data_IF_904432988775
#
_entry.id   IF_904432988775
#
_cell.length_a   1.000
_cell.length_b   1.000
_cell.length_c   1.000
_cell.angle_alpha   90.00
_cell.angle_beta   90.00
_cell.angle_gamma   90.00
#
_symmetry.space_group_name_H-M   'P 1'
#
loop_
_entity.id
_entity.type
_entity.pdbx_description
1 polymer ?
#
# COMPACT_ATOMS: atom_id res chain seq x y z
N UNK A 1 7.33 5.57 2.82
CA UNK A 1 6.35 6.90 2.27
C UNK A 1 6.95 8.13 2.21
N UNK A 2 8.28 7.98 2.94
CA UNK A 2 8.85 8.94 3.34
C UNK A 2 8.51 10.54 2.87
N UNK A 3 8.47 10.56 1.00
CA UNK A 3 8.25 11.54 0.47
C UNK A 3 6.66 11.92 0.28
N UNK A 4 5.87 11.10 0.60
CA UNK A 4 4.81 11.38 0.91
C UNK A 4 3.66 11.30 2.05
N UNK A 5 4.61 11.39 2.97
CA UNK A 5 4.30 11.81 4.46
C UNK A 5 2.57 12.81 5.03
N UNK A 6 3.29 13.60 4.02
CA UNK A 6 2.16 15.12 3.91
C UNK A 6 0.72 14.59 3.14
N UNK A 7 0.35 13.19 2.82
CA UNK A 7 -0.70 12.57 2.49
C UNK A 7 -1.38 11.13 2.20
N UNK A 8 -0.03 10.10 2.98
CA UNK A 8 0.07 8.93 3.13
C UNK A 8 0.48 8.66 4.36
N UNK A 9 -0.62 7.95 5.65
CA UNK A 9 -0.11 7.75 6.40
C UNK A 9 0.39 6.36 6.40
N UNK A 10 1.45 5.86 7.63
CA UNK A 10 1.97 4.95 7.69
C UNK A 10 1.26 4.16 8.99
N UNK A 11 0.57 2.81 8.91
CA UNK A 11 -0.24 2.06 9.92
C UNK A 11 0.50 0.99 9.64
N UNK A 12 1.16 0.79 10.72
CA UNK A 12 2.00 -0.91 11.35
C UNK A 12 1.22 -1.64 12.23
N UNK A 13 0.05 -2.51 11.05
CA UNK A 13 -0.49 -3.47 12.05
C UNK A 13 -0.03 -5.55 11.81
N UNK A 14 -1.11 -5.69 13.05
CA UNK A 14 -0.82 -7.37 12.78
C UNK A 14 -1.89 -7.96 12.36
N UNK A 15 -2.00 -8.56 11.20
CA UNK A 15 -3.24 -9.69 10.77
C UNK A 15 -3.60 -10.73 12.17
N UNK A 16 -4.61 -10.82 12.78
CA UNK A 16 -4.62 -11.57 13.78
C UNK A 16 -4.89 -13.13 12.27
N UNK A 17 -5.03 -14.04 13.06
CA UNK A 17 -4.96 -15.50 12.08
C UNK A 17 -4.31 -15.50 11.27
N UNK A 18 -4.46 -17.00 10.36
CA UNK A 18 -3.59 -17.52 9.15
C UNK A 18 -4.85 -16.37 7.83
N UNK A 19 -3.67 -15.79 7.63
CA UNK A 19 -4.46 -14.97 6.43
C UNK A 19 -4.82 -15.95 4.96
N UNK A 20 -5.96 -16.31 4.78
CA UNK A 20 -6.44 -16.99 4.27
C UNK A 20 -6.86 -16.35 2.90
N UNK A 21 -6.80 -17.18 1.39
CA UNK A 21 -7.12 -16.08 0.34
C UNK A 21 -6.20 -15.58 -0.42
N UNK A 22 -6.82 -14.45 -1.44
CA UNK A 22 -5.86 -13.94 -2.19
C UNK A 22 -4.88 -12.50 -1.08
N UNK A 23 -4.91 -12.51 0.44
CA UNK A 23 -4.06 -11.60 1.06
C UNK A 23 -2.94 -12.49 1.72
N UNK A 24 -2.90 -13.92 1.51
CA UNK A 24 -1.88 -15.12 2.45
C UNK A 24 -0.25 -14.70 1.97
N UNK A 25 -0.24 -14.05 1.35
CA UNK A 25 1.26 -13.74 1.13
C UNK A 25 1.34 -12.04 1.18
N UNK A 26 0.25 -11.72 1.39
CA UNK A 26 0.32 -9.56 1.76
C UNK A 26 1.40 -9.14 2.37
N UNK A 27 1.90 -8.60 2.65
CA UNK A 27 2.83 -7.96 3.78
C UNK A 27 2.38 -6.37 3.74
N UNK A 28 2.04 -5.37 3.31
CA UNK A 28 1.39 -4.66 3.21
C UNK A 28 0.52 -4.24 1.88
N UNK A 29 -0.23 -3.04 1.83
CA UNK A 29 -1.20 -2.52 1.12
C UNK A 29 -1.08 -0.93 1.58
N UNK A 30 -1.12 -0.51 -0.07
CA UNK A 30 -1.64 1.15 0.04
C UNK A 30 -2.78 1.00 -0.41
N UNK A 31 -4.19 2.17 0.71
CA UNK A 31 -4.79 2.31 0.31
C UNK A 31 -5.15 3.80 -0.04
N UNK A 32 -6.03 3.99 -0.93
CA UNK A 32 -6.51 5.26 -1.56
C UNK A 32 -7.67 5.71 -0.71
N UNK A 33 -8.00 7.04 -0.31
CA UNK A 33 -8.82 7.60 0.47
C UNK A 33 -10.09 6.73 -0.04
N UNK A 34 -10.64 6.47 -0.79
CA UNK A 34 -11.99 6.16 -1.38
C UNK A 34 -12.04 4.66 -1.02
N UNK A 35 -11.33 4.16 -0.15
CA UNK A 35 -11.21 2.47 0.36
C UNK A 35 -10.34 1.85 -0.61
N UNK A 36 -10.12 1.82 -1.66
CA UNK A 36 -9.33 0.72 -2.81
C UNK A 36 -8.19 0.34 -2.06
N UNK A 37 -8.06 -0.68 -2.39
CA UNK A 37 -6.12 -1.11 -2.79
C UNK A 37 -6.02 -0.35 -4.24
N UNK A 38 -4.69 0.36 -4.34
CA UNK A 38 -4.07 0.65 -5.32
C UNK A 38 -2.76 -0.30 -5.66
N UNK A 39 -1.69 -0.42 -4.24
CA UNK A 39 -0.86 -1.66 -4.27
C UNK A 39 -0.90 -2.52 -3.28
N UNK A 40 -0.50 -3.90 -3.50
CA UNK A 40 -0.30 -4.95 -2.27
C UNK A 40 1.53 -5.56 -2.75
N UNK A 41 1.96 -5.24 -1.27
CA UNK A 41 3.48 -6.41 -1.43
C UNK A 41 2.38 -7.49 -1.55
N UNK A 42 3.95 -8.65 -2.42
CA UNK A 42 5.35 -8.03 -2.81
C UNK A 42 5.14 -7.03 -4.11
N UNK A 43 4.04 -6.99 -4.40
CA UNK A 43 3.77 -6.40 -5.62
C UNK A 43 3.20 -7.37 -7.16
N UNK A 44 2.54 -6.95 -7.79
CA UNK A 44 2.20 -8.15 -9.24
C UNK A 44 2.48 -7.09 -10.43
N UNK A 45 2.22 -5.81 -10.59
CA UNK A 45 3.04 -5.15 -11.70
C UNK A 45 3.44 -3.53 -11.42
N UNK A 46 3.61 -2.89 -10.79
CA UNK A 46 4.31 -1.94 -10.28
C UNK A 46 4.74 -1.95 -8.70
N UNK A 47 6.21 -1.13 -8.51
CA UNK A 47 6.66 -0.81 -7.73
C UNK A 47 6.16 -0.29 -6.69
N UNK A 48 5.73 0.05 -5.39
CA UNK A 48 5.32 0.50 -4.59
C UNK A 48 5.69 2.16 -4.74
N UNK A 49 6.57 2.81 -5.23
CA UNK A 49 6.72 4.17 -6.07
C UNK A 49 6.00 4.69 -6.81
N UNK A 50 6.21 3.53 -7.99
CA UNK A 50 5.13 4.06 -9.09
C UNK A 50 3.81 4.28 -8.68
N UNK A 51 2.94 3.40 -7.56
CA UNK A 51 2.07 3.38 -6.92
C UNK A 51 1.76 4.87 -6.64
N UNK A 52 2.55 5.12 -5.62
CA UNK A 52 2.66 6.27 -5.00
C UNK A 52 2.44 7.81 -5.93
N UNK A 53 3.54 7.14 -6.67
CA UNK A 53 3.49 8.77 -7.98
C UNK A 53 2.02 8.98 -8.64
N UNK A 54 1.51 7.39 -9.13
CA UNK A 54 0.50 7.23 -10.02
C UNK A 54 -1.02 7.91 -9.41
N UNK A 55 -1.19 7.78 -7.91
CA UNK A 55 -2.57 7.80 -7.53
C UNK A 55 -2.29 9.20 -6.34
N UNK A 56 -1.11 9.59 -5.69
CA UNK A 56 -0.75 10.51 -4.35
C UNK A 56 0.22 11.84 -5.34
N UNK A 57 0.66 11.77 -6.50
CA UNK A 57 1.20 12.26 -7.28
C UNK A 57 2.89 12.45 -6.71
N UNK A 58 4.51 12.96 -7.33
CA UNK A 58 5.27 13.26 -6.94
C UNK A 58 5.40 13.36 -5.71
N UNK A 59 6.54 12.88 -5.17
CA UNK A 59 7.15 12.86 -3.61
C UNK A 59 7.86 14.38 -3.36
N UNK A 60 7.92 14.73 -2.26
CA UNK A 60 8.23 16.31 -1.74
C UNK A 60 9.12 15.83 -0.56
#
# INVERSE_FOLDING_TARGET
AAPWADRVDLVTATVPGPTAGCLGNTSALLLRPDGHVAWAAPGSFADLPMALERWFGPGR
#
